data_IF_723589093190
#
_entry.id   IF_723589093190
#
_cell.length_a   1.000
_cell.length_b   1.000
_cell.length_c   1.000
_cell.angle_alpha   90.00
_cell.angle_beta   90.00
_cell.angle_gamma   90.00
#
_symmetry.space_group_name_H-M   'P 1'
#
loop_
_entity.id
_entity.type
_entity.pdbx_description
1 polymer ?
#
# COMPACT_ATOMS: atom_id res chain seq x y z
N UNK A 1 -48.01 -13.39 14.54
CA UNK A 1 -47.87 -15.13 15.63
C UNK A 1 -47.83 -16.76 14.90
N UNK A 2 -46.60 -16.62 14.99
CA UNK A 2 -45.91 -18.66 15.37
C UNK A 2 -45.06 -18.29 16.16
N UNK A 3 -45.45 -19.47 16.97
CA UNK A 3 -44.94 -19.58 18.52
C UNK A 3 -43.49 -20.77 18.21
N UNK A 4 -42.44 -20.49 18.69
CA UNK A 4 -41.69 -21.55 19.90
C UNK A 4 -41.20 -22.66 19.13
N UNK A 5 -39.61 -22.66 19.00
CA UNK A 5 -39.03 -24.32 19.48
C UNK A 5 -37.71 -23.96 20.87
N UNK A 6 -37.45 -24.23 21.94
CA UNK A 6 -36.78 -24.10 22.62
C UNK A 6 -35.72 -25.59 22.88
N UNK A 7 -34.63 -24.51 22.93
CA UNK A 7 -33.27 -25.79 23.61
C UNK A 7 -34.09 -27.71 23.46
N UNK A 8 -32.81 -28.24 23.82
CA UNK A 8 -31.67 -28.40 24.98
C UNK A 8 -30.09 -28.84 24.40
N UNK A 9 -29.35 -28.59 25.54
CA UNK A 9 -27.95 -28.99 25.30
C UNK A 9 -27.49 -30.41 25.73
N UNK A 10 -25.72 -30.92 25.74
CA UNK A 10 -25.15 -31.33 26.23
C UNK A 10 -24.23 -32.46 25.24
N UNK A 11 -23.14 -33.48 25.63
CA UNK A 11 -22.46 -33.44 26.25
C UNK A 11 -21.10 -33.64 26.13
N UNK A 12 -19.86 -33.55 26.63
CA UNK A 12 -18.63 -34.35 27.70
C UNK A 12 -18.07 -35.10 26.60
N UNK A 13 -16.43 -34.81 26.34
CA UNK A 13 -15.55 -35.05 27.21
C UNK A 13 -14.77 -36.30 27.23
N UNK A 14 -13.72 -36.93 26.56
CA UNK A 14 -12.69 -37.22 26.67
C UNK A 14 -12.85 -39.40 26.40
N UNK A 15 -11.82 -39.92 25.92
CA UNK A 15 -10.62 -40.96 26.52
C UNK A 15 -10.33 -41.48 25.08
N UNK A 16 -8.51 -41.50 24.88
CA UNK A 16 -7.45 -41.87 25.58
C UNK A 16 -7.40 -43.03 25.03
N UNK A 17 -6.68 -43.90 24.36
CA UNK A 17 -5.87 -45.12 24.07
C UNK A 17 -5.25 -44.73 22.64
N UNK A 18 -3.59 -44.99 22.78
CA UNK A 18 -2.76 -45.76 23.38
C UNK A 18 -1.47 -45.73 22.79
N UNK A 19 -0.61 -45.26 23.17
CA UNK A 19 1.02 -46.20 23.14
C UNK A 19 1.69 -45.97 21.65
N UNK A 20 2.60 -45.65 21.16
CA UNK A 20 3.64 -46.83 20.80
C UNK A 20 4.79 -45.72 19.60
N UNK A 21 6.38 -45.40 19.96
CA UNK A 21 7.24 -45.52 19.23
C UNK A 21 7.36 -44.30 18.23
N UNK A 22 8.40 -43.63 19.06
CA UNK A 22 8.85 -42.65 18.04
C UNK A 22 9.72 -43.19 17.34
N UNK A 23 10.18 -43.19 15.99
CA UNK A 23 11.38 -42.87 15.24
C UNK A 23 11.47 -41.45 14.95
N UNK A 24 12.26 -40.81 15.49
CA UNK A 24 12.93 -39.37 14.07
C UNK A 24 13.41 -39.98 12.75
N UNK A 25 13.23 -38.86 11.85
CA UNK A 25 13.63 -37.87 11.63
C UNK A 25 12.95 -36.74 10.81
N UNK A 26 13.33 -35.39 10.31
CA UNK A 26 13.15 -34.49 9.58
C UNK A 26 11.92 -33.80 9.56
N UNK A 27 11.83 -32.71 10.79
CA UNK A 27 11.29 -31.67 10.61
C UNK A 27 10.84 -31.13 8.87
N UNK A 28 10.14 -31.29 8.62
CA UNK A 28 9.78 -30.40 7.77
C UNK A 28 9.56 -29.02 7.67
N UNK A 29 10.06 -27.81 7.23
CA UNK A 29 10.10 -26.69 7.45
C UNK A 29 8.27 -26.38 7.80
N UNK A 30 7.73 -25.46 8.29
CA UNK A 30 6.46 -25.25 8.09
C UNK A 30 6.71 -24.21 6.86
N UNK A 31 5.13 -24.32 6.29
CA UNK A 31 4.68 -23.49 5.09
C UNK A 31 5.07 -21.94 5.42
N UNK A 32 6.17 -21.29 5.22
CA UNK A 32 5.88 -19.81 4.92
C UNK A 32 5.06 -19.30 5.14
N UNK A 33 4.35 -18.77 5.44
CA UNK A 33 3.09 -17.71 5.00
C UNK A 33 3.84 -16.69 4.19
N UNK A 34 3.74 -17.14 2.81
CA UNK A 34 4.03 -15.96 1.77
C UNK A 34 3.30 -14.92 1.77
N UNK A 35 4.20 -13.64 2.33
CA UNK A 35 3.79 -12.48 2.56
C UNK A 35 2.67 -12.22 1.34
N UNK A 36 1.46 -11.91 1.82
CA UNK A 36 0.77 -11.36 1.07
C UNK A 36 1.06 -9.79 0.33
N UNK A 37 1.98 -10.02 -0.11
CA UNK A 37 2.35 -8.85 -1.10
C UNK A 37 1.45 -8.86 -2.02
N UNK A 38 0.26 -8.20 -1.33
CA UNK A 38 -0.68 -6.82 -2.07
C UNK A 38 -0.29 -6.93 -3.69
N UNK A 39 -0.66 -7.43 -4.28
CA UNK A 39 -0.10 -7.53 -5.67
C UNK A 39 0.27 -5.66 -6.74
N UNK A 40 1.07 -5.20 -6.02
CA UNK A 40 1.47 -3.90 -6.18
C UNK A 40 1.62 -3.69 -7.44
N UNK A 41 0.58 -3.97 -8.69
CA UNK A 41 0.30 -3.96 -10.02
C UNK A 41 1.15 -2.95 -10.33
N UNK A 42 2.66 -4.16 -10.93
CA UNK A 42 3.70 -3.79 -11.57
C UNK A 42 3.39 -2.10 -12.10
N UNK A 43 3.83 -1.15 -11.70
CA UNK A 43 3.59 0.33 -12.45
C UNK A 43 4.50 0.54 -13.42
N UNK A 44 4.16 1.36 -14.72
CA UNK A 44 4.98 1.91 -15.61
C UNK A 44 5.86 2.90 -15.52
N UNK A 45 7.03 2.60 -15.98
CA UNK A 45 8.06 4.16 -15.14
C UNK A 45 7.90 4.63 -16.53
N UNK A 46 7.58 6.27 -16.04
CA UNK A 46 7.30 7.12 -17.36
C UNK A 46 8.55 8.30 -17.24
N UNK A 47 9.62 8.10 -16.16
CA UNK A 47 11.20 8.83 -16.55
C UNK A 47 11.28 9.67 -15.30
N UNK A 48 11.74 10.99 -15.23
CA UNK A 48 12.04 11.46 -14.26
C UNK A 48 11.50 13.33 -13.88
N UNK A 49 11.26 13.39 -12.77
CA UNK A 49 10.92 15.06 -12.60
C UNK A 49 11.64 15.49 -11.98
N UNK A 50 12.30 17.28 -11.36
CA UNK A 50 12.78 17.71 -10.12
C UNK A 50 11.61 17.94 -9.55
N UNK A 51 12.14 17.78 -8.51
CA UNK A 51 11.06 17.88 -7.22
C UNK A 51 11.62 19.51 -6.35
N UNK A 52 10.95 19.37 -4.88
CA UNK A 52 11.59 20.49 -4.70
C UNK A 52 13.21 20.69 -4.10
N UNK A 53 13.62 21.64 -4.06
CA UNK A 53 15.65 21.74 -3.68
C UNK A 53 15.73 21.18 -4.93
N UNK A 54 15.22 21.00 -5.72
CA UNK A 54 16.63 20.43 -7.29
C UNK A 54 16.64 18.86 -7.21
N UNK A 55 15.85 18.30 -5.90
CA UNK A 55 15.95 16.59 -5.85
C UNK A 55 14.93 15.49 -7.02
N UNK A 56 15.54 15.13 -7.62
CA UNK A 56 15.14 13.85 -8.49
C UNK A 56 14.31 13.13 -7.96
N UNK A 57 13.46 12.73 -9.06
CA UNK A 57 12.06 11.85 -8.33
C UNK A 57 11.62 10.96 -9.74
N UNK A 58 11.81 9.68 -10.07
CA UNK A 58 11.39 8.83 -10.93
C UNK A 58 9.88 8.69 -10.27
N UNK A 59 9.46 8.59 -11.95
CA UNK A 59 7.93 8.32 -12.07
C UNK A 59 7.56 7.04 -12.52
N UNK A 60 6.67 6.81 -11.83
CA UNK A 60 5.87 4.88 -12.25
C UNK A 60 4.33 5.73 -11.93
N UNK A 61 3.59 5.42 -12.49
CA UNK A 61 2.07 5.29 -13.00
C UNK A 61 1.69 3.64 -12.41
N UNK A 62 0.26 3.85 -11.97
CA UNK A 62 -0.59 2.62 -11.67
C UNK A 62 -2.21 2.97 -12.21
N UNK A 63 -2.50 1.76 -13.03
CA UNK A 63 -3.39 2.15 -13.69
C UNK A 63 -3.83 2.57 -15.04
N UNK A 64 -4.69 2.90 -14.90
CA UNK A 64 -5.20 4.00 -16.99
C UNK A 64 -4.32 5.58 -17.07
N UNK A 65 -3.44 5.81 -15.86
CA UNK A 65 -2.40 7.41 -15.62
C UNK A 65 -1.62 7.09 -17.02
N UNK A 66 -1.19 8.19 -17.45
CA UNK A 66 -0.83 8.47 -18.74
C UNK A 66 0.71 8.79 -18.42
N UNK A 67 1.72 8.74 -18.84
CA UNK A 67 3.24 9.39 -18.35
C UNK A 67 3.41 10.37 -18.69
N UNK A 68 2.72 11.31 -20.08
CA UNK A 68 2.85 12.51 -20.07
C UNK A 68 2.21 13.31 -18.97
N UNK A 69 0.55 12.84 -18.62
CA UNK A 69 -0.33 13.42 -17.65
C UNK A 69 0.51 13.47 -16.27
N UNK A 70 1.65 12.41 -15.93
CA UNK A 70 1.33 11.97 -14.54
C UNK A 70 3.21 13.04 -14.68
N UNK A 71 4.03 13.20 -15.25
CA UNK A 71 4.93 13.81 -15.20
C UNK A 71 4.77 15.50 -15.42
N UNK A 72 3.91 15.65 -15.82
CA UNK A 72 2.92 17.06 -15.67
C UNK A 72 2.07 17.51 -14.17
N UNK A 73 1.90 16.33 -13.83
CA UNK A 73 0.70 16.74 -12.50
C UNK A 73 2.04 16.44 -11.73
N UNK A 74 3.18 16.17 -11.19
CA UNK A 74 4.09 15.93 -10.28
C UNK A 74 4.82 17.37 -10.42
N UNK A 75 5.23 17.90 -11.76
CA UNK A 75 5.70 19.13 -11.99
C UNK A 75 4.88 20.14 -11.47
N UNK A 76 3.31 20.21 -11.64
CA UNK A 76 2.66 20.94 -10.96
C UNK A 76 2.64 20.96 -9.01
N UNK A 77 2.34 19.50 -9.01
CA UNK A 77 2.57 19.68 -7.54
C UNK A 77 4.13 20.42 -6.99
N UNK A 78 5.01 19.82 -7.70
CA UNK A 78 6.18 20.69 -6.39
C UNK A 78 6.76 22.21 -7.33
N UNK A 79 6.01 22.67 -8.42
CA UNK A 79 5.86 24.18 -8.21
C UNK A 79 4.72 24.50 -7.14
N UNK A 80 3.66 24.43 -6.71
CA UNK A 80 2.70 24.59 -6.03
C UNK A 80 3.06 24.63 -4.54
N UNK A 81 4.51 23.65 -3.87
CA UNK A 81 4.54 23.65 -2.38
C UNK A 81 5.82 24.65 -1.65
N UNK A 82 4.87 25.07 -1.18
CA UNK A 82 5.42 26.56 -0.28
C UNK A 82 6.75 25.72 0.33
N UNK A 83 7.88 26.56 0.73
CA UNK A 83 8.86 25.72 1.38
C UNK A 83 8.80 25.43 2.74
N UNK A 84 7.65 26.04 3.96
CA UNK A 84 7.41 25.58 4.69
C UNK A 84 6.74 23.94 4.54
N UNK A 85 5.66 23.88 3.79
CA UNK A 85 5.46 22.42 3.46
C UNK A 85 6.09 21.47 2.87
N UNK A 86 7.47 21.63 2.26
CA UNK A 86 8.31 21.02 1.72
C UNK A 86 9.16 20.75 2.76
N UNK A 87 9.04 21.30 4.24
CA UNK A 87 10.29 20.78 5.19
C UNK A 87 9.55 20.70 6.72
N UNK A 88 7.97 20.20 6.25
CA UNK A 88 7.23 19.60 7.01
C UNK A 88 7.42 18.56 7.12
N UNK A 89 8.12 17.96 9.04
CA UNK A 89 7.88 16.95 9.49
C UNK A 89 7.17 15.90 9.16
N UNK A 90 5.56 16.25 8.87
CA UNK A 90 4.38 15.41 8.46
C UNK A 90 4.46 15.06 6.93
N UNK A 91 5.72 15.62 6.06
CA UNK A 91 5.64 15.24 4.88
C UNK A 91 4.58 16.61 4.13
N UNK A 92 5.53 16.94 2.78
CA UNK A 92 4.32 17.78 1.97
C UNK A 92 3.10 17.35 1.66
N UNK A 93 1.97 18.35 2.38
CA UNK A 93 0.46 18.05 2.72
C UNK A 93 -0.15 17.27 0.75
N UNK A 94 -1.64 16.89 1.11
CA UNK A 94 -2.21 16.66 0.17
C UNK A 94 -2.27 18.57 -0.64
N UNK A 95 -2.24 18.50 -1.50
CA UNK A 95 -2.02 19.24 -2.20
C UNK A 95 -2.88 18.98 -3.95
N UNK A 96 -4.01 19.64 -3.95
CA UNK A 96 -4.79 19.65 -5.24
C UNK A 96 -4.19 20.13 -6.56
N UNK A 97 -4.01 18.98 -7.61
CA UNK A 97 -3.59 19.21 -8.90
C UNK A 97 -4.58 18.76 -10.20
N UNK A 98 -5.55 19.65 -10.51
CA UNK A 98 -6.22 19.57 -11.11
C UNK A 98 -7.47 18.47 -10.20
N UNK A 99 -7.03 17.38 -11.05
CA UNK A 99 -8.00 16.26 -10.61
C UNK A 99 -7.20 15.23 -9.53
N UNK A 100 -6.14 15.68 -9.40
CA UNK A 100 -5.37 14.77 -8.91
C UNK A 100 -5.23 15.32 -7.57
N UNK A 101 -5.00 14.75 -6.03
CA UNK A 101 -4.13 15.20 -4.89
C UNK A 101 -3.32 14.32 -4.65
N UNK A 102 -1.90 15.12 -4.73
CA UNK A 102 -1.48 14.45 -4.19
C UNK A 102 -0.21 14.88 -2.95
N UNK A 103 0.88 13.66 -2.32
CA UNK A 103 1.23 14.07 -0.80
C UNK A 103 1.85 13.31 -1.05
N UNK A 104 2.92 13.48 0.10
CA UNK A 104 3.78 12.92 0.71
C UNK A 104 3.46 12.31 2.69
N UNK A 105 3.54 11.20 3.02
CA UNK A 105 3.33 10.99 4.52
C UNK A 105 5.16 11.44 5.23
N UNK A 106 5.24 11.68 6.49
CA UNK A 106 6.20 12.02 7.85
C UNK A 106 7.37 11.63 6.83
N UNK A 107 8.25 11.73 6.53
CA UNK A 107 9.71 11.10 5.97
C UNK A 107 9.78 10.28 4.85
N UNK A 108 8.59 10.32 4.19
CA UNK A 108 8.07 9.26 3.22
C UNK A 108 8.99 10.03 1.90
N UNK A 109 10.18 9.02 1.28
CA UNK A 109 10.64 9.45 -0.10
C UNK A 109 9.63 9.65 -1.24
N UNK A 110 8.25 9.03 -1.33
CA UNK A 110 7.35 8.64 -2.05
C UNK A 110 6.67 9.71 -1.99
N UNK A 111 6.32 10.69 -2.88
CA UNK A 111 5.13 11.65 -3.21
C UNK A 111 4.02 10.71 -4.16
N UNK A 112 3.32 10.38 -3.59
CA UNK A 112 1.28 9.84 -4.04
C UNK A 112 0.76 10.76 -4.43
N UNK A 113 0.30 10.66 -6.08
CA UNK A 113 -0.70 11.22 -6.29
C UNK A 113 -1.71 10.12 -6.88
N UNK A 114 -2.85 11.04 -6.89
CA UNK A 114 -3.92 10.11 -6.63
C UNK A 114 -5.65 10.65 -7.08
N UNK A 115 -6.22 9.79 -8.01
CA UNK A 115 -7.85 10.34 -8.26
C UNK A 115 -8.80 9.41 -7.84
N UNK A 116 -9.43 9.75 -7.91
CA UNK A 116 -11.17 8.82 -7.59
C UNK A 116 -11.27 7.62 -8.30
N UNK A 117 -11.07 8.23 -9.45
CA UNK A 117 -11.05 6.85 -10.44
C UNK A 117 -10.09 5.96 -10.62
N UNK A 118 -9.31 5.70 -9.52
CA UNK A 118 -8.18 5.27 -8.81
C UNK A 118 -6.92 4.93 -9.72
N UNK A 119 -7.01 6.09 -10.52
CA UNK A 119 -5.48 6.45 -11.64
C UNK A 119 -4.57 6.84 -9.81
N UNK A 120 -3.33 6.17 -10.24
CA UNK A 120 -2.65 6.89 -9.47
C UNK A 120 -0.68 6.80 -9.85
N UNK A 121 -0.10 7.87 -9.18
CA UNK A 121 1.11 8.49 -10.10
C UNK A 121 2.15 8.15 -8.56
N UNK A 122 3.55 7.35 -8.64
CA UNK A 122 4.26 7.88 -7.33
C UNK A 122 5.29 7.95 -8.01
N UNK A 123 6.12 9.31 -7.19
CA UNK A 123 7.30 9.52 -7.39
C UNK A 123 8.16 9.24 -6.46
N UNK A 124 9.35 8.33 -6.40
CA UNK A 124 10.58 8.16 -5.29
C UNK A 124 11.96 8.74 -5.78
N UNK A 125 11.96 9.84 -4.71
CA UNK A 125 13.82 10.38 -4.30
C UNK A 125 14.83 9.60 -4.27
N UNK A 126 15.46 9.93 -5.75
CA UNK A 126 16.99 8.94 -5.64
C UNK A 126 18.08 10.14 -5.35
#
# INVERSE_FOLDING_TARGET
MKSLAVLPAALAVVLLSGCGADPAPATAPPPSPAPTADQVLAGTPCGEVTGFQGAKNKVVVRGKAECAEATQVLTDYFAKLTPAEAASPQGPGPVVVGAWTCGSGPNDPVTSCSTEDERQIEATRY
#
